data_IF_751945467216
#
_entry.id   IF_751945467216
#
_cell.length_a   1.000
_cell.length_b   1.000
_cell.length_c   1.000
_cell.angle_alpha   90.00
_cell.angle_beta   90.00
_cell.angle_gamma   90.00
#
_symmetry.space_group_name_H-M   'P 1'
#
loop_
_entity.id
_entity.type
_entity.pdbx_description
1 polymer ?
#
# COMPACT_ATOMS: atom_id res chain seq x y z
N UNK A 1 22.34 48.68 -11.46
CA UNK A 1 21.22 48.32 -10.59
C UNK A 1 20.49 46.97 -10.75
N UNK A 2 20.45 46.48 -12.56
CA UNK A 2 19.75 45.15 -12.93
C UNK A 2 20.31 44.01 -12.02
N UNK A 3 21.40 44.07 -11.43
CA UNK A 3 22.35 43.00 -11.07
C UNK A 3 21.49 42.67 -9.66
N UNK A 4 21.59 43.36 -8.54
CA UNK A 4 21.41 44.09 -7.22
C UNK A 4 19.92 43.60 -7.67
N UNK A 5 19.25 43.84 -8.34
CA UNK A 5 17.38 43.40 -8.37
C UNK A 5 17.31 42.03 -8.43
N UNK A 6 18.10 41.12 -9.75
CA UNK A 6 18.01 39.47 -9.97
C UNK A 6 18.66 39.21 -8.19
N UNK A 7 19.64 39.18 -7.88
CA UNK A 7 19.91 38.60 -6.60
C UNK A 7 18.88 38.76 -5.55
N UNK A 8 18.00 39.89 -5.53
CA UNK A 8 17.04 39.96 -4.36
C UNK A 8 15.69 39.15 -4.66
N UNK A 9 15.34 38.94 -6.46
CA UNK A 9 14.26 38.20 -6.50
C UNK A 9 14.54 36.96 -5.91
N UNK A 10 16.00 36.45 -6.53
CA UNK A 10 16.38 34.74 -6.56
C UNK A 10 16.64 34.67 -5.11
N UNK A 11 16.70 35.71 -3.88
CA UNK A 11 16.73 34.97 -3.02
C UNK A 11 15.10 34.97 -2.59
N UNK A 12 14.14 36.10 -2.58
CA UNK A 12 12.73 36.15 -2.50
C UNK A 12 12.45 34.44 -3.22
N UNK A 13 12.69 34.49 -4.64
CA UNK A 13 12.17 32.81 -5.04
C UNK A 13 12.43 31.72 -3.91
N UNK A 14 14.05 31.39 -3.74
CA UNK A 14 14.75 30.70 -2.84
C UNK A 14 14.04 30.31 -1.88
N UNK A 15 13.65 31.32 -0.52
CA UNK A 15 12.80 31.61 0.30
C UNK A 15 11.40 30.76 0.38
N UNK A 16 10.78 31.66 -0.77
CA UNK A 16 9.06 30.87 -0.96
C UNK A 16 9.39 28.93 -1.42
N UNK A 17 10.52 28.94 -2.01
CA UNK A 17 10.33 27.08 -2.01
C UNK A 17 10.87 26.71 -0.87
N UNK A 18 11.46 26.89 -0.01
CA UNK A 18 12.11 25.93 1.55
C UNK A 18 10.87 26.46 2.35
N UNK A 19 9.74 27.19 2.23
CA UNK A 19 8.55 27.67 2.96
C UNK A 19 7.59 26.65 2.63
N UNK A 20 6.97 26.38 1.18
CA UNK A 20 6.77 25.32 0.64
C UNK A 20 7.06 23.86 1.03
N UNK A 21 8.13 23.75 0.70
CA UNK A 21 8.52 21.95 1.26
C UNK A 21 8.55 22.11 2.49
N UNK A 22 8.40 22.98 3.84
CA UNK A 22 7.82 22.80 4.86
C UNK A 22 6.53 22.25 5.23
N UNK A 23 6.24 23.00 4.78
CA UNK A 23 4.19 22.17 4.82
C UNK A 23 4.06 21.06 4.53
N UNK A 24 5.15 20.69 3.94
CA UNK A 24 4.85 19.02 3.34
C UNK A 24 4.81 17.69 4.24
N UNK A 25 6.12 18.09 5.43
CA UNK A 25 6.44 17.49 6.12
C UNK A 25 5.21 17.00 7.39
N UNK A 26 4.39 17.65 6.99
CA UNK A 26 2.73 17.19 8.38
C UNK A 26 2.07 16.11 8.23
N UNK A 27 2.69 15.05 7.51
CA UNK A 27 1.85 13.65 7.55
C UNK A 27 1.43 13.25 9.12
N UNK A 28 0.21 13.35 9.35
CA UNK A 28 -0.08 12.71 10.35
C UNK A 28 0.28 10.76 10.52
N UNK A 29 1.05 10.86 11.87
CA UNK A 29 1.53 9.23 11.90
C UNK A 29 0.23 8.54 11.45
N UNK A 30 0.11 7.23 10.88
CA UNK A 30 -0.70 5.94 11.03
C UNK A 30 -1.90 5.66 12.30
N UNK A 31 -2.97 5.58 12.33
CA UNK A 31 -3.19 5.30 13.14
C UNK A 31 -3.45 3.79 13.85
N UNK A 32 -2.87 3.99 15.05
CA UNK A 32 -3.28 2.61 15.64
C UNK A 32 -3.78 2.15 15.81
N UNK A 33 -4.25 0.56 15.49
CA UNK A 33 -5.02 -0.58 15.28
C UNK A 33 -5.41 -1.03 16.60
N UNK A 34 -6.31 -0.65 17.33
CA UNK A 34 -6.42 -1.40 18.74
C UNK A 34 -6.87 -2.87 18.83
N UNK A 35 -6.44 -3.41 19.43
CA UNK A 35 -6.57 -4.94 19.30
C UNK A 35 -7.79 -5.26 19.70
N UNK A 36 -8.50 -4.69 20.18
CA UNK A 36 -10.20 -4.82 20.75
C UNK A 36 -10.73 -3.61 20.72
N UNK A 37 -12.18 -3.55 20.23
CA UNK A 37 -12.79 -2.20 20.35
C UNK A 37 -14.13 -2.57 21.27
N UNK A 38 -14.41 -1.64 21.92
CA UNK A 38 -14.66 -2.30 23.28
C UNK A 38 -16.40 -1.36 23.04
N UNK A 39 -16.35 -0.31 22.00
CA UNK A 39 -17.78 0.22 21.88
C UNK A 39 -17.72 0.43 20.14
N UNK A 40 -18.81 0.76 19.98
CA UNK A 40 -19.29 1.55 18.66
C UNK A 40 -18.97 2.30 18.21
N UNK A 41 -18.48 3.47 19.38
CA UNK A 41 -18.02 4.84 19.08
C UNK A 41 -16.72 4.63 18.71
N UNK A 42 -15.90 3.41 19.29
CA UNK A 42 -14.42 3.79 19.35
C UNK A 42 -14.14 2.96 17.99
N UNK A 43 -15.19 2.08 17.65
CA UNK A 43 -15.14 1.85 15.93
C UNK A 43 -15.11 2.71 14.84
N UNK A 44 -16.17 3.44 15.06
CA UNK A 44 -16.29 4.72 14.58
C UNK A 44 -15.50 5.98 14.18
N UNK A 45 -14.97 5.74 15.71
CA UNK A 45 -13.43 6.98 15.79
C UNK A 45 -12.52 6.37 14.81
N UNK A 46 -12.19 5.32 15.35
CA UNK A 46 -10.94 4.71 14.78
C UNK A 46 -11.01 4.92 12.65
N UNK A 47 -12.77 4.57 12.68
CA UNK A 47 -12.63 4.64 11.15
C UNK A 47 -12.59 5.74 10.26
N UNK A 48 -12.44 6.95 10.89
CA UNK A 48 -13.06 7.75 10.81
C UNK A 48 -11.13 8.67 10.44
N UNK A 49 -10.36 8.29 11.67
CA UNK A 49 -8.79 8.50 11.65
C UNK A 49 -8.04 7.78 10.71
N UNK A 50 -8.51 6.36 9.86
CA UNK A 50 -8.20 5.49 8.66
C UNK A 50 -8.77 6.52 8.07
N UNK A 51 -9.97 7.34 7.42
CA UNK A 51 -10.48 7.86 6.19
C UNK A 51 -9.37 9.05 6.25
N UNK A 52 -8.97 10.13 7.28
CA UNK A 52 -8.65 10.90 7.00
C UNK A 52 -7.17 10.82 6.77
N UNK A 53 -6.27 9.58 7.31
CA UNK A 53 -4.94 9.21 7.04
C UNK A 53 -4.89 9.30 5.64
N UNK A 54 -5.97 8.41 5.17
CA UNK A 54 -5.76 7.70 3.52
C UNK A 54 -6.10 9.08 2.59
N UNK A 55 -7.33 9.91 2.87
CA UNK A 55 -7.15 11.01 1.94
C UNK A 55 -6.19 11.79 1.73
N UNK A 56 -4.77 11.65 2.78
CA UNK A 56 -3.61 12.51 3.05
C UNK A 56 -2.68 11.53 1.98
N UNK A 57 -2.42 10.61 2.43
CA UNK A 57 -1.29 9.70 1.84
C UNK A 57 -1.92 9.39 0.47
N UNK A 58 -2.75 8.99 0.20
CA UNK A 58 -3.26 8.37 -1.29
C UNK A 58 -4.11 7.13 -0.74
N UNK A 59 -5.15 6.12 -1.51
CA UNK A 59 -5.70 4.95 -1.31
C UNK A 59 -4.69 3.60 -0.90
N UNK A 60 -5.03 2.91 -0.14
CA UNK A 60 -3.74 1.99 0.33
C UNK A 60 -3.63 0.98 -0.46
N UNK A 61 -2.66 0.69 -0.84
CA UNK A 61 -2.29 -0.02 -2.63
C UNK A 61 -1.98 -1.49 -1.69
N UNK A 62 -3.45 -2.07 -1.79
CA UNK A 62 -2.78 -3.54 -0.98
C UNK A 62 -2.93 -3.98 -2.21
N UNK A 63 -2.30 -5.36 -2.13
CA UNK A 63 -1.59 -6.70 -3.02
C UNK A 63 -0.47 -6.36 -3.73
N UNK A 64 0.63 -5.87 -3.62
CA UNK A 64 1.99 -5.71 -3.84
C UNK A 64 2.41 -6.62 -2.41
N UNK A 65 2.51 -7.84 -2.41
CA UNK A 65 3.61 -8.88 -1.69
C UNK A 65 4.35 -8.23 -1.85
N UNK A 66 5.40 -7.77 -0.76
CA UNK A 66 6.82 -7.80 -0.27
C UNK A 66 7.58 -8.90 -1.03
N UNK A 67 8.12 -8.62 -2.62
CA UNK A 67 8.43 -9.86 -3.94
C UNK A 67 9.37 -10.78 -2.73
N UNK A 68 9.29 -11.51 -1.95
CA UNK A 68 9.69 -12.93 -2.39
C UNK A 68 9.59 -12.73 -3.32
N UNK A 69 10.63 -13.73 -4.46
CA UNK A 69 10.95 -13.80 -5.69
C UNK A 69 10.32 -15.30 -5.04
N UNK A 70 8.93 -16.01 -5.62
CA UNK A 70 8.89 -16.95 -5.70
C UNK A 70 9.60 -17.99 -6.77
N UNK A 71 10.16 -18.32 -6.48
CA UNK A 71 11.17 -19.14 -7.97
C UNK A 71 10.05 -19.54 -8.68
N UNK A 72 10.40 -19.52 -10.38
CA UNK A 72 9.32 -20.58 -11.63
C UNK A 72 9.27 -21.80 -10.74
N UNK A 73 10.42 -22.22 -9.55
CA UNK A 73 10.00 -23.65 -9.51
C UNK A 73 9.31 -23.57 -8.50
N UNK A 74 8.60 -23.24 -7.66
CA UNK A 74 7.43 -22.58 -6.65
C UNK A 74 6.35 -23.45 -7.73
N UNK A 75 6.06 -22.10 -8.23
CA UNK A 75 4.76 -22.18 -9.38
C UNK A 75 4.74 -22.63 -9.75
N UNK A 76 5.74 -23.83 -10.41
CA UNK A 76 5.69 -24.85 -11.19
C UNK A 76 5.15 -26.19 -10.33
N UNK A 77 5.64 -26.31 -8.91
CA UNK A 77 5.42 -26.56 -8.14
C UNK A 77 4.03 -27.32 -7.25
N UNK A 78 3.67 -25.71 -7.55
CA UNK A 78 2.28 -25.59 -7.06
C UNK A 78 1.45 -25.94 -8.19
N UNK A 79 1.66 -25.83 -9.47
CA UNK A 79 1.27 -26.27 -10.90
C UNK A 79 0.99 -27.42 -10.58
N UNK A 80 2.21 -28.12 -10.93
CA UNK A 80 2.09 -29.71 -10.91
C UNK A 80 1.22 -30.41 -9.84
N UNK A 81 1.04 -29.82 -8.74
CA UNK A 81 0.85 -30.51 -7.58
C UNK A 81 -1.01 -30.62 -7.70
N UNK A 82 -1.36 -29.44 -8.77
CA UNK A 82 -2.94 -29.84 -9.03
C UNK A 82 -3.24 -30.22 -10.25
N UNK A 83 -2.25 -29.87 -10.93
CA UNK A 83 -2.62 -30.67 -12.78
C UNK A 83 -2.20 -32.35 -12.53
N UNK A 84 -3.41 -32.66 -12.27
CA UNK A 84 -3.26 -34.18 -11.78
C UNK A 84 -2.87 -35.04 -13.22
N UNK A 85 -3.64 -34.76 -14.16
CA UNK A 85 -3.54 -35.39 -15.59
C UNK A 85 -2.46 -35.05 -16.79
N UNK A 86 -1.67 -33.69 -15.84
CA UNK A 86 -0.52 -33.13 -16.65
C UNK A 86 -1.23 -32.18 -18.37
N UNK A 87 -2.27 -31.52 -17.87
CA UNK A 87 -2.63 -31.21 -19.42
C UNK A 87 -2.68 -29.85 -19.54
N UNK A 88 -1.55 -29.53 -18.02
CA UNK A 88 -0.94 -28.07 -18.47
C UNK A 88 -2.27 -27.17 -17.99
N UNK A 89 -3.48 -27.62 -17.36
CA UNK A 89 -4.36 -26.76 -17.11
C UNK A 89 -5.04 -27.55 -15.48
N UNK A 90 -5.69 -26.36 -14.43
CA UNK A 90 -6.34 -26.67 -13.45
C UNK A 90 -7.76 -26.69 -13.27
N UNK A 91 -8.70 -28.28 -13.49
CA UNK A 91 -9.86 -28.03 -13.34
C UNK A 91 -10.48 -28.26 -11.61
N UNK A 92 -11.41 -27.74 -11.70
CA UNK A 92 -11.71 -27.62 -10.89
C UNK A 92 -12.13 -28.84 -10.03
N UNK A 93 -12.48 -30.11 -10.66
CA UNK A 93 -12.35 -31.47 -10.64
C UNK A 93 -11.29 -31.89 -10.01
N UNK A 94 -10.42 -31.54 -10.22
CA UNK A 94 -8.87 -31.74 -10.07
C UNK A 94 -8.37 -31.14 -8.45
N UNK A 95 -9.29 -29.72 -8.45
CA UNK A 95 -8.69 -28.83 -7.39
C UNK A 95 -9.41 -29.74 -5.99
N UNK A 96 -10.90 -30.68 -6.36
CA UNK A 96 -11.54 -30.91 -4.79
C UNK A 96 -11.18 -32.43 -4.80
N UNK A 97 -10.30 -33.09 -5.73
CA UNK A 97 -10.00 -34.23 -5.72
C UNK A 97 -8.70 -34.11 -4.96
N UNK A 98 -8.24 -33.21 -4.56
CA UNK A 98 -6.44 -32.79 -4.20
C UNK A 98 -7.27 -32.95 -2.45
N UNK A 99 -8.06 -31.88 -2.56
CA UNK A 99 -8.20 -32.11 -1.05
C UNK A 99 -9.73 -32.79 -0.09
N UNK A 100 -10.40 -33.28 -1.06
CA UNK A 100 -10.81 -34.90 -0.71
C UNK A 100 -12.38 -33.84 -0.73
N UNK A 101 -12.34 -32.87 -0.93
CA UNK A 101 -13.94 -31.76 -0.46
C UNK A 101 -15.06 -32.77 -1.60
N UNK A 102 -15.95 -33.46 -0.98
CA UNK A 102 -17.08 -34.21 -1.23
C UNK A 102 -17.91 -33.41 -1.37
#
# INVERSE_FOLDING_TARGET
MANRLSWIIFILMSIQVVQTLSAFSDVPPPPVRPERFNSREELKRYLQLVHEYYAIIGRPRFGRSLFQPRTSLDDQRLFNFFDINGDQSITFDEFEKRFEID
#
